data_IF_488847270603
#
_entry.id   IF_488847270603
#
_cell.length_a   1.000
_cell.length_b   1.000
_cell.length_c   1.000
_cell.angle_alpha   90.00
_cell.angle_beta   90.00
_cell.angle_gamma   90.00
#
_symmetry.space_group_name_H-M   'P 1'
#
loop_
_entity.id
_entity.type
_entity.pdbx_description
1 polymer ?
#
# COMPACT_ATOMS: atom_id res chain seq x y z
N UNK A 1 3.49 -57.18 17.15
CA UNK A 1 4.54 -55.76 17.71
C UNK A 1 4.91 -54.85 16.36
N UNK A 2 4.09 -53.70 16.56
CA UNK A 2 4.22 -52.58 16.34
C UNK A 2 4.85 -51.54 15.50
N UNK A 3 4.52 -50.94 14.88
CA UNK A 3 3.67 -50.08 14.47
C UNK A 3 3.90 -48.80 13.85
N UNK A 4 3.96 -48.40 12.88
CA UNK A 4 3.73 -46.71 11.78
C UNK A 4 2.66 -46.10 12.44
N UNK A 5 3.37 -44.71 13.15
CA UNK A 5 2.45 -43.57 13.13
C UNK A 5 3.16 -41.91 13.39
N UNK A 6 2.89 -41.34 13.19
CA UNK A 6 2.71 -40.16 13.27
C UNK A 6 3.88 -39.06 13.49
N UNK A 7 4.08 -37.89 12.07
CA UNK A 7 4.37 -36.33 12.50
C UNK A 7 4.88 -35.87 13.48
N UNK A 8 5.56 -35.35 13.89
CA UNK A 8 5.80 -34.59 15.13
C UNK A 8 5.01 -32.98 15.35
N UNK A 9 4.03 -32.91 15.98
CA UNK A 9 3.47 -31.30 15.98
C UNK A 9 4.69 -30.36 16.30
N UNK A 10 5.12 -29.36 15.32
CA UNK A 10 5.65 -27.93 15.72
C UNK A 10 4.60 -27.37 16.70
N UNK A 11 4.61 -27.65 17.49
CA UNK A 11 4.58 -26.21 19.08
C UNK A 11 5.50 -25.42 18.46
N UNK A 12 4.78 -24.26 18.18
CA UNK A 12 5.56 -22.68 17.72
C UNK A 12 5.44 -22.10 19.40
N UNK A 13 6.27 -22.87 20.64
CA UNK A 13 6.61 -22.07 21.54
C UNK A 13 6.55 -20.68 21.40
N UNK A 14 5.36 -19.79 21.39
CA UNK A 14 5.55 -18.16 21.68
C UNK A 14 6.84 -18.06 23.13
N UNK A 15 8.26 -18.02 22.70
CA UNK A 15 9.03 -17.54 23.23
C UNK A 15 8.70 -16.35 23.30
N UNK A 16 8.07 -15.24 24.17
CA UNK A 16 8.31 -13.47 24.48
C UNK A 16 9.74 -13.83 24.45
N UNK A 17 10.70 -12.98 23.41
CA UNK A 17 11.76 -12.53 23.92
C UNK A 17 11.43 -11.13 24.11
N UNK A 18 11.67 -10.41 25.80
CA UNK A 18 11.64 -9.34 26.24
C UNK A 18 12.55 -8.66 25.83
N UNK A 19 12.61 -8.25 24.77
CA UNK A 19 13.79 -6.89 24.42
C UNK A 19 13.31 -6.08 25.21
N UNK A 20 13.41 -6.04 26.14
CA UNK A 20 14.28 -5.23 26.93
C UNK A 20 14.89 -4.26 26.23
N UNK A 21 14.66 -3.21 25.73
CA UNK A 21 15.49 -1.94 25.10
C UNK A 21 16.69 -2.21 26.19
N UNK A 22 17.61 -3.05 26.31
CA UNK A 22 18.80 -2.65 27.00
C UNK A 22 19.22 -0.96 25.84
N UNK A 23 18.82 0.17 26.42
CA UNK A 23 19.44 1.35 25.87
C UNK A 23 21.46 0.28 26.04
N UNK A 24 21.55 0.39 25.02
CA UNK A 24 23.28 0.09 24.97
C UNK A 24 24.07 1.37 25.78
N UNK A 25 23.62 1.20 26.77
CA UNK A 25 24.26 2.72 27.59
C UNK A 25 26.09 1.74 27.06
N UNK A 26 26.75 2.47 26.37
CA UNK A 26 27.58 2.54 26.02
C UNK A 26 28.58 2.38 27.39
N UNK A 27 29.64 1.19 27.58
CA UNK A 27 30.23 1.03 29.16
C UNK A 27 30.92 2.36 29.76
N UNK A 28 31.08 3.24 28.98
CA UNK A 28 31.89 4.23 29.25
C UNK A 28 31.12 5.36 28.75
N UNK A 29 31.17 6.57 29.70
CA UNK A 29 30.43 7.53 29.46
C UNK A 29 30.76 8.48 28.01
N UNK A 30 30.93 7.83 26.71
CA UNK A 30 31.90 8.44 25.75
C UNK A 30 29.73 9.50 25.04
N UNK A 31 30.59 10.60 25.29
CA UNK A 31 30.19 12.01 24.39
C UNK A 31 29.25 11.51 22.99
N UNK A 32 28.16 11.43 22.79
CA UNK A 32 27.71 11.44 21.30
C UNK A 32 28.56 11.97 20.39
N UNK A 33 29.25 11.15 19.60
CA UNK A 33 30.44 11.27 18.78
C UNK A 33 29.74 12.19 17.07
N UNK A 34 29.94 13.35 16.83
CA UNK A 34 29.91 13.73 15.44
C UNK A 34 31.09 13.12 14.26
N UNK A 35 30.19 12.36 13.45
CA UNK A 35 30.90 11.33 12.56
C UNK A 35 31.07 11.69 11.83
N UNK A 36 30.54 13.03 10.95
CA UNK A 36 30.34 13.97 9.61
C UNK A 36 29.99 14.82 9.93
N UNK A 37 30.34 15.96 9.29
CA UNK A 37 30.05 17.52 9.46
C UNK A 37 30.06 17.88 7.69
N UNK A 38 28.86 18.27 7.08
CA UNK A 38 28.41 18.54 5.90
C UNK A 38 27.80 20.21 5.66
N UNK A 39 29.09 21.20 5.68
CA UNK A 39 29.08 22.42 6.05
C UNK A 39 28.41 22.61 7.26
N UNK A 40 26.88 23.29 7.66
CA UNK A 40 26.44 23.00 9.47
C UNK A 40 25.72 21.90 9.66
N UNK A 41 25.67 21.05 8.98
CA UNK A 41 24.53 19.85 9.45
C UNK A 41 26.17 18.80 9.79
N UNK A 42 25.51 18.09 11.25
CA UNK A 42 26.08 17.13 11.68
C UNK A 42 25.36 16.05 11.58
N UNK A 43 26.33 14.80 11.60
CA UNK A 43 26.01 12.90 11.79
C UNK A 43 26.60 12.85 12.80
N UNK A 44 26.09 12.41 13.67
CA UNK A 44 26.66 11.48 15.19
C UNK A 44 26.52 9.92 15.08
N UNK A 45 27.59 9.15 15.52
CA UNK A 45 27.44 8.26 15.51
C UNK A 45 26.28 7.39 16.27
N UNK A 46 25.16 8.21 17.12
CA UNK A 46 24.12 7.70 17.45
C UNK A 46 22.99 7.76 16.41
N UNK A 47 22.80 8.80 15.42
CA UNK A 47 21.93 8.21 14.41
C UNK A 47 22.42 7.71 13.62
N UNK A 48 23.64 7.10 13.27
CA UNK A 48 24.02 5.83 12.67
C UNK A 48 23.61 4.95 12.25
N UNK A 49 23.97 4.72 13.96
CA UNK A 49 22.93 3.25 14.74
C UNK A 49 21.86 3.40 14.83
N UNK A 50 21.23 3.96 15.15
CA UNK A 50 19.62 4.17 15.04
C UNK A 50 19.29 3.80 13.34
N UNK A 51 19.83 4.09 12.70
CA UNK A 51 19.25 4.03 11.18
C UNK A 51 19.65 2.58 10.50
N UNK A 52 20.79 1.99 10.98
CA UNK A 52 21.70 0.42 10.86
C UNK A 52 20.38 -0.47 11.69
N UNK A 53 20.27 0.23 13.07
CA UNK A 53 19.14 -0.66 13.51
C UNK A 53 18.30 -0.69 13.06
N UNK A 54 17.19 0.44 12.38
CA UNK A 54 16.40 -0.19 11.59
C UNK A 54 16.10 -1.01 10.22
N UNK A 55 17.22 -0.37 9.16
CA UNK A 55 17.45 -1.45 8.40
C UNK A 55 18.01 -2.85 8.90
N UNK A 56 18.40 -3.31 9.82
CA UNK A 56 18.49 -4.33 10.16
C UNK A 56 17.39 -5.33 10.59
N UNK A 57 16.55 -4.70 11.12
CA UNK A 57 14.95 -4.97 11.48
C UNK A 57 13.96 -5.01 10.36
N UNK A 58 14.45 -4.66 9.36
CA UNK A 58 13.85 -4.89 7.90
C UNK A 58 14.12 -6.28 7.08
N UNK A 59 14.99 -6.53 7.60
CA UNK A 59 15.89 -7.60 6.80
C UNK A 59 16.50 -7.73 5.43
N UNK A 60 16.99 -6.19 5.86
CA UNK A 60 17.74 -5.38 4.10
C UNK A 60 19.35 -5.28 4.36
N UNK A 61 19.87 -5.99 5.42
CA UNK A 61 20.95 -5.57 5.69
C UNK A 61 21.68 -7.39 6.36
N UNK A 62 22.77 -7.47 5.83
CA UNK A 62 23.76 -8.70 6.08
C UNK A 62 25.00 -8.56 6.62
N UNK A 63 25.73 -7.10 6.36
CA UNK A 63 27.20 -7.01 6.62
C UNK A 63 27.53 -5.82 7.34
N UNK A 64 28.72 -5.52 6.96
CA UNK A 64 29.73 -4.49 7.69
C UNK A 64 29.65 -3.33 6.41
N UNK A 65 29.14 -3.82 5.90
CA UNK A 65 29.55 -2.74 4.35
C UNK A 65 28.28 -1.36 4.25
N UNK A 66 26.97 -2.19 4.44
CA UNK A 66 26.23 -1.27 5.00
C UNK A 66 25.81 -0.34 6.07
N UNK A 67 26.76 -0.05 6.55
CA UNK A 67 27.13 0.71 7.54
C UNK A 67 27.36 1.94 6.71
N UNK A 68 28.58 1.79 5.70
CA UNK A 68 29.26 2.96 5.31
C UNK A 68 28.49 3.39 4.15
N UNK A 69 27.66 2.76 3.89
CA UNK A 69 26.72 3.17 2.68
C UNK A 69 25.47 3.68 3.14
N UNK A 70 24.89 3.60 4.66
CA UNK A 70 23.89 4.27 5.33
C UNK A 70 24.65 5.46 5.33
N UNK A 71 25.82 5.61 5.94
CA UNK A 71 26.50 6.64 6.23
C UNK A 71 26.69 7.87 5.25
N UNK A 72 27.17 7.29 3.86
CA UNK A 72 26.94 7.92 2.86
C UNK A 72 25.72 8.52 2.21
N UNK A 73 24.55 8.04 2.62
CA UNK A 73 23.06 8.29 2.06
C UNK A 73 23.05 9.29 2.78
N UNK A 74 23.48 9.44 4.23
CA UNK A 74 23.30 10.67 5.65
C UNK A 74 24.02 11.57 4.94
N UNK A 75 25.00 11.31 4.60
CA UNK A 75 25.68 12.68 4.13
C UNK A 75 25.39 13.26 2.98
N UNK A 76 24.93 12.53 1.83
CA UNK A 76 24.16 13.19 0.52
C UNK A 76 22.78 13.55 0.56
N UNK A 77 22.18 13.33 1.79
CA UNK A 77 20.83 13.79 2.40
C UNK A 77 21.07 14.86 2.82
N UNK A 78 22.02 15.38 4.01
CA UNK A 78 22.75 16.42 4.25
C UNK A 78 23.29 17.64 3.22
N UNK A 79 23.38 16.86 2.32
CA UNK A 79 24.20 18.47 0.99
C UNK A 79 22.54 18.26 0.44
N UNK A 80 22.02 17.73 0.37
CA UNK A 80 20.80 18.51 -0.78
C UNK A 80 19.51 19.32 0.26
N UNK A 81 19.62 19.17 1.90
CA UNK A 81 19.47 19.60 3.23
C UNK A 81 19.55 20.89 2.67
N UNK A 82 21.20 21.07 2.79
CA UNK A 82 22.07 22.45 2.95
C UNK A 82 21.69 23.14 1.71
N UNK A 83 21.77 22.54 0.55
CA UNK A 83 21.59 23.26 -0.63
C UNK A 83 19.86 23.79 -0.76
N UNK A 84 18.87 23.31 -0.21
CA UNK A 84 17.61 23.46 -0.30
C UNK A 84 17.24 24.41 0.71
N UNK A 85 17.70 24.39 1.65
CA UNK A 85 18.07 26.14 2.37
C UNK A 85 18.74 27.23 1.68
N UNK A 86 19.76 26.95 1.38
CA UNK A 86 20.35 27.95 0.31
C UNK A 86 19.08 28.88 -0.66
N UNK A 87 18.54 27.55 -1.38
CA UNK A 87 17.60 28.02 -2.26
C UNK A 87 16.61 28.37 -2.07
N UNK A 88 16.01 28.09 -0.60
CA UNK A 88 15.22 28.91 0.07
C UNK A 88 13.96 27.45 -0.22
N UNK A 89 13.84 26.44 -0.35
CA UNK A 89 12.66 25.52 -1.27
C UNK A 89 11.70 25.58 -0.15
N UNK A 90 10.41 26.05 -0.56
CA UNK A 90 9.51 25.72 0.62
C UNK A 90 8.94 24.78 0.47
N UNK A 91 7.93 23.98 2.10
CA UNK A 91 8.12 23.29 2.35
C UNK A 91 6.22 23.60 2.19
N UNK A 92 6.03 22.47 2.16
CA UNK A 92 4.19 21.95 2.06
C UNK A 92 4.16 21.38 3.61
N UNK A 93 3.98 22.73 4.51
CA UNK A 93 3.59 22.20 5.72
C UNK A 93 2.39 21.28 5.88
N UNK A 94 1.53 21.18 4.81
CA UNK A 94 0.09 20.60 5.22
C UNK A 94 0.23 18.94 4.66
N UNK A 95 1.34 18.99 3.84
CA UNK A 95 1.89 17.48 3.49
C UNK A 95 2.85 16.91 4.39
N UNK A 96 3.40 17.76 5.25
CA UNK A 96 4.51 17.12 6.89
C UNK A 96 2.88 16.94 7.98
N UNK A 97 2.18 17.23 7.97
CA UNK A 97 0.99 17.40 8.90
C UNK A 97 0.25 16.46 8.66
N UNK A 98 -0.02 15.60 7.71
CA UNK A 98 -0.47 14.58 7.08
C UNK A 98 0.13 13.31 7.10
N UNK A 99 1.70 13.68 6.68
CA UNK A 99 2.20 12.53 6.96
C UNK A 99 2.56 12.19 8.44
N UNK A 100 2.83 13.35 9.27
CA UNK A 100 3.18 13.14 10.92
C UNK A 100 1.76 12.42 11.25
N UNK A 101 0.50 13.01 10.67
CA UNK A 101 -0.63 12.35 11.49
C UNK A 101 -1.01 11.00 11.27
N UNK A 102 -0.27 10.31 10.11
CA UNK A 102 -0.87 9.21 9.40
C UNK A 102 0.18 8.26 10.22
N UNK A 103 1.42 8.93 10.03
CA UNK A 103 2.45 8.01 10.70
C UNK A 103 2.91 8.35 12.83
N UNK A 104 2.09 8.53 13.37
CA UNK A 104 1.43 8.69 14.71
C UNK A 104 0.19 7.84 14.79
N UNK A 105 -0.64 7.90 14.12
CA UNK A 105 -2.19 7.08 14.17
C UNK A 105 -1.60 5.44 13.90
N UNK A 106 -1.05 5.07 13.04
CA UNK A 106 -0.10 3.93 12.86
C UNK A 106 0.42 3.46 13.63
N UNK A 107 1.02 4.08 14.55
CA UNK A 107 2.19 3.85 15.67
C UNK A 107 1.23 3.44 16.99
N UNK A 108 0.39 4.82 17.30
CA UNK A 108 -0.72 4.60 18.43
C UNK A 108 -1.76 3.56 18.37
N UNK A 109 -1.93 3.05 16.66
CA UNK A 109 -2.51 1.95 16.93
C UNK A 109 -1.73 0.65 17.31
N UNK A 110 -0.52 0.68 16.47
CA UNK A 110 0.11 -1.14 17.23
C UNK A 110 0.64 -0.60 18.62
N UNK A 111 1.19 -0.09 18.72
CA UNK A 111 1.36 0.54 20.76
C UNK A 111 0.47 0.46 21.81
N UNK A 112 -1.13 0.64 21.18
CA UNK A 112 -2.00 0.42 21.94
C UNK A 112 -2.52 1.76 22.58
N UNK A 113 -1.84 2.68 22.18
CA UNK A 113 -2.23 4.45 22.04
C UNK A 113 -0.89 5.31 22.67
N UNK A 114 -1.02 6.48 23.07
CA UNK A 114 -0.22 7.37 23.90
C UNK A 114 0.68 6.97 24.59
N UNK A 115 0.41 6.50 25.52
CA UNK A 115 0.79 5.28 26.42
C UNK A 115 1.74 4.85 25.92
N UNK A 116 1.35 3.43 25.56
CA UNK A 116 2.31 2.67 25.21
C UNK A 116 3.33 3.29 23.77
N UNK A 117 3.17 4.18 22.97
CA UNK A 117 4.18 4.75 22.43
C UNK A 117 4.70 5.62 23.23
N UNK A 118 4.75 6.52 24.53
CA UNK A 118 5.60 6.72 25.35
C UNK A 118 6.15 5.56 25.68
N UNK A 119 6.30 4.48 26.48
CA UNK A 119 6.43 3.25 26.81
C UNK A 119 7.79 2.54 25.93
N UNK A 120 7.29 2.22 24.65
CA UNK A 120 8.43 2.12 23.31
C UNK A 120 9.51 2.65 23.19
N UNK A 121 9.10 4.32 22.85
CA UNK A 121 10.35 5.06 22.90
C UNK A 121 10.67 5.88 23.89
N UNK A 122 10.56 5.60 25.38
CA UNK A 122 10.90 5.99 26.38
C UNK A 122 10.99 7.89 26.37
N UNK A 123 9.97 8.48 25.43
CA UNK A 123 10.29 9.42 25.08
C UNK A 123 8.66 9.95 25.12
N UNK A 124 8.26 11.28 25.65
CA UNK A 124 6.87 11.86 25.64
C UNK A 124 6.39 12.40 24.60
N UNK A 125 5.01 12.34 24.26
CA UNK A 125 4.53 11.80 22.71
C UNK A 125 5.06 13.01 22.24
N UNK A 126 4.58 14.52 22.49
CA UNK A 126 5.09 15.66 22.32
C UNK A 126 6.37 15.98 21.69
N UNK A 127 7.55 15.39 22.13
CA UNK A 127 8.71 15.81 22.23
C UNK A 127 9.04 14.66 20.91
N UNK A 128 8.41 13.43 20.97
CA UNK A 128 8.60 12.30 19.52
C UNK A 128 8.11 13.05 18.25
N UNK A 129 6.75 13.56 18.42
CA UNK A 129 6.02 14.46 17.60
C UNK A 129 7.02 15.74 17.04
N UNK A 130 7.38 16.54 17.93
CA UNK A 130 8.62 17.63 17.07
C UNK A 130 9.93 17.05 16.51
N UNK A 131 10.11 15.62 17.13
CA UNK A 131 11.37 15.01 16.51
C UNK A 131 10.85 14.52 14.90
N UNK A 132 9.96 14.15 14.55
CA UNK A 132 9.21 13.44 13.62
C UNK A 132 8.67 14.61 12.46
N UNK A 133 8.60 15.64 13.54
CA UNK A 133 8.36 16.29 12.66
C UNK A 133 9.22 17.22 11.54
N UNK A 134 10.43 17.57 12.33
CA UNK A 134 11.48 18.00 12.06
C UNK A 134 12.74 16.97 10.45
N UNK A 135 12.09 15.51 11.33
CA UNK A 135 12.72 14.58 10.11
C UNK A 135 12.01 14.82 8.67
N UNK A 136 10.57 14.61 8.81
CA UNK A 136 9.64 15.14 7.79
C UNK A 136 9.94 16.04 7.32
N UNK A 137 9.82 16.78 7.77
CA UNK A 137 10.74 17.96 7.03
C UNK A 137 11.40 17.98 6.53
N UNK A 138 12.55 17.25 6.78
CA UNK A 138 14.03 17.38 6.31
C UNK A 138 13.88 16.44 5.29
N UNK A 139 13.40 15.19 4.98
CA UNK A 139 13.01 14.29 4.00
C UNK A 139 12.48 15.12 3.15
N UNK A 140 10.98 15.98 3.33
CA UNK A 140 10.58 16.34 2.18
C UNK A 140 11.50 17.67 1.65
N UNK A 141 11.92 18.40 2.24
CA UNK A 141 12.53 19.27 1.50
C UNK A 141 13.96 18.72 0.62
N UNK A 142 14.75 17.29 1.26
CA UNK A 142 15.33 16.58 0.31
C UNK A 142 14.85 16.10 -0.83
N UNK A 143 13.66 15.86 -0.93
CA UNK A 143 12.70 15.51 -1.61
C UNK A 143 12.16 16.58 -2.87
N UNK A 144 12.17 17.80 -2.59
CA UNK A 144 11.87 18.76 -2.96
C UNK A 144 12.78 19.04 -3.84
N UNK A 145 14.26 19.30 -3.37
CA UNK A 145 15.31 19.79 -3.61
C UNK A 145 15.62 19.25 -4.83
N UNK A 146 15.74 17.41 -4.97
CA UNK A 146 15.85 16.42 -5.66
C UNK A 146 15.15 16.26 -6.96
N UNK A 147 13.28 17.27 -7.01
CA UNK A 147 12.99 17.23 -8.05
C UNK A 147 13.06 18.44 -8.52
N UNK A 148 13.52 19.68 -8.01
CA UNK A 148 14.28 21.00 -8.62
C UNK A 148 15.39 20.63 -9.37
N UNK A 149 15.93 19.89 -9.03
CA UNK A 149 16.80 19.38 -9.85
C UNK A 149 16.88 18.54 -10.98
N UNK A 150 15.67 17.80 -11.23
CA UNK A 150 15.17 16.92 -12.22
C UNK A 150 14.83 17.80 -12.69
N UNK A 151 13.85 19.04 -12.30
CA UNK A 151 12.94 19.87 -13.38
C UNK A 151 14.06 20.86 -14.27
N UNK A 152 15.00 21.06 -13.97
CA UNK A 152 16.25 21.47 -14.62
C UNK A 152 16.44 20.64 -15.47
N UNK A 153 16.69 19.64 -15.76
CA UNK A 153 16.69 18.85 -16.82
C UNK A 153 15.98 18.89 -18.12
N UNK A 154 16.32 19.64 -19.28
CA UNK A 154 15.48 19.95 -20.50
C UNK A 154 14.43 18.40 -20.84
N UNK A 155 13.58 18.84 -21.33
CA UNK A 155 12.51 17.89 -21.69
C UNK A 155 13.03 17.36 -23.14
N UNK A 156 13.35 16.13 -22.85
CA UNK A 156 13.73 15.22 -24.03
C UNK A 156 12.74 15.21 -24.97
N UNK A 157 13.47 15.37 -26.68
CA UNK A 157 12.97 15.44 -27.34
C UNK A 157 12.78 13.75 -28.32
N UNK A 158 12.18 13.13 -29.23
CA UNK A 158 12.24 11.87 -29.60
C UNK A 158 13.64 11.35 -30.19
N UNK A 159 14.62 12.28 -30.58
CA UNK A 159 16.02 12.27 -30.80
C UNK A 159 16.61 11.75 -29.75
N UNK A 160 16.68 12.46 -28.64
CA UNK A 160 17.40 12.36 -27.17
C UNK A 160 16.80 10.93 -26.65
N UNK A 161 15.67 10.23 -26.68
CA UNK A 161 15.02 8.77 -26.88
C UNK A 161 15.80 7.68 -27.39
N UNK A 162 15.58 8.23 -28.78
CA UNK A 162 16.82 7.29 -29.80
C UNK A 162 18.23 7.39 -29.23
N UNK A 163 18.82 8.22 -29.44
CA UNK A 163 20.49 8.12 -28.64
C UNK A 163 20.22 7.51 -27.25
N UNK A 164 19.63 7.47 -26.01
CA UNK A 164 19.77 7.11 -25.13
C UNK A 164 19.09 5.06 -25.62
N UNK A 165 18.64 5.24 -26.17
CA UNK A 165 18.68 3.52 -26.76
C UNK A 165 19.62 3.15 -27.65
N UNK A 166 20.23 3.85 -28.31
CA UNK A 166 21.77 3.53 -28.64
C UNK A 166 22.92 2.70 -27.91
N UNK A 167 22.37 3.25 -26.69
CA UNK A 167 23.31 2.92 -25.27
C UNK A 167 23.20 1.98 -24.48
N UNK A 168 21.94 1.58 -24.85
CA UNK A 168 21.44 0.40 -23.80
C UNK A 168 21.08 -0.53 -24.79
N UNK A 169 21.73 -1.88 -23.98
CA UNK A 169 21.45 -3.06 -25.05
C UNK A 169 19.97 -3.88 -24.98
N UNK A 170 20.13 -4.14 -26.58
CA UNK A 170 18.63 -4.86 -26.22
C UNK A 170 17.84 -5.95 -25.39
N UNK A 171 19.28 -6.65 -24.60
CA UNK A 171 18.50 -7.61 -23.59
C UNK A 171 18.28 -6.85 -22.10
N UNK A 172 19.08 -5.40 -22.06
CA UNK A 172 18.55 -4.85 -20.90
C UNK A 172 17.27 -3.71 -20.95
N UNK A 173 16.35 -3.70 -22.14
CA UNK A 173 15.09 -3.06 -22.62
C UNK A 173 14.31 -3.86 -21.97
N UNK A 174 13.19 -3.12 -21.08
CA UNK A 174 12.46 -3.85 -20.05
C UNK A 174 11.30 -3.97 -21.15
N UNK A 175 11.12 -5.30 -20.68
CA UNK A 175 9.86 -6.45 -21.47
C UNK A 175 8.35 -5.99 -20.76
N UNK A 176 7.77 -5.60 -21.94
CA UNK A 176 6.73 -5.28 -21.93
C UNK A 176 5.70 -6.31 -21.58
N UNK A 177 5.03 -6.50 -20.76
CA UNK A 177 4.02 -7.95 -20.46
C UNK A 177 2.59 -7.26 -21.32
N UNK A 178 2.54 -8.55 -21.73
CA UNK A 178 0.95 -8.95 -22.17
C UNK A 178 0.00 -8.25 -21.75
N UNK A 179 -0.94 -7.49 -22.64
CA UNK A 179 -1.76 -6.85 -22.04
C UNK A 179 -3.30 -6.82 -23.01
N UNK A 180 -4.50 -6.26 -21.95
CA UNK A 180 -5.18 -6.61 -22.56
C UNK A 180 -6.45 -5.77 -22.76
N UNK A 181 -7.27 -5.14 -23.82
CA UNK A 181 -8.41 -4.50 -23.65
C UNK A 181 -9.73 -4.95 -23.17
N UNK A 182 -10.39 -4.65 -22.77
CA UNK A 182 -11.49 -5.45 -21.64
C UNK A 182 -12.80 -4.76 -22.20
N UNK A 183 -14.06 -4.91 -22.58
CA UNK A 183 -15.29 -4.83 -22.37
C UNK A 183 -15.93 -5.85 -21.00
N UNK A 184 -16.57 -4.95 -20.37
CA UNK A 184 -17.56 -6.05 -19.16
C UNK A 184 -18.88 -5.82 -19.05
N UNK A 185 -19.68 -6.82 -19.02
CA UNK A 185 -21.10 -6.74 -18.84
C UNK A 185 -21.45 -7.32 -17.46
N UNK A 186 -21.92 -6.42 -16.56
CA UNK A 186 -21.76 -7.11 -15.00
C UNK A 186 -23.32 -7.48 -14.43
N UNK A 187 -23.78 -8.47 -13.92
CA UNK A 187 -25.10 -8.42 -13.61
C UNK A 187 -25.18 -8.78 -11.99
N UNK A 188 -25.09 -8.18 -11.29
CA UNK A 188 -25.67 -8.01 -9.36
C UNK A 188 -26.75 -9.19 -9.25
N UNK A 189 -26.04 -10.41 -8.47
CA UNK A 189 -27.57 -10.96 -8.33
C UNK A 189 -27.93 -10.13 -7.15
N UNK A 190 -29.42 -11.01 -6.61
CA UNK A 190 -30.74 -9.67 -6.38
C UNK A 190 -30.13 -9.49 -4.82
N UNK A 191 -29.59 -8.68 -4.50
CA UNK A 191 -29.41 -7.88 -3.08
C UNK A 191 -30.62 -7.30 -2.49
N UNK A 192 -31.55 -7.14 -2.77
CA UNK A 192 -32.85 -6.77 -1.61
C UNK A 192 -32.77 -8.40 -0.78
N UNK A 193 -33.35 -9.37 -1.18
CA UNK A 193 -33.26 -10.53 -0.52
C UNK A 193 -32.07 -10.78 0.55
N UNK A 194 -31.35 -10.95 -0.05
CA UNK A 194 -29.89 -11.29 0.34
C UNK A 194 -29.60 -10.18 1.50
N UNK A 195 -29.63 -9.07 1.54
CA UNK A 195 -29.72 -7.69 2.15
C UNK A 195 -30.58 -8.12 3.65
N UNK A 196 -31.83 -8.33 2.94
CA UNK A 196 -32.77 -8.68 3.93
C UNK A 196 -32.62 -9.22 4.99
N UNK A 197 -31.98 -10.75 4.79
CA UNK A 197 -31.43 -11.98 5.05
C UNK A 197 -30.45 -12.05 6.62
N UNK A 198 -29.79 -11.06 6.00
CA UNK A 198 -28.45 -10.71 6.70
C UNK A 198 -29.17 -9.97 7.72
N UNK A 199 -29.90 -8.78 7.34
CA UNK A 199 -30.56 -8.02 8.40
C UNK A 199 -30.89 -8.37 9.08
N UNK A 200 -32.17 -9.59 9.04
CA UNK A 200 -32.33 -10.48 10.29
C UNK A 200 -31.60 -11.39 10.61
N UNK A 201 -30.89 -12.18 10.19
CA UNK A 201 -29.83 -12.72 11.12
C UNK A 201 -29.14 -11.92 12.32
N UNK A 202 -28.65 -10.94 11.54
CA UNK A 202 -28.07 -9.40 12.66
C UNK A 202 -28.44 -9.00 13.19
N UNK A 203 -30.08 -8.62 13.73
CA UNK A 203 -31.18 -8.46 14.16
C UNK A 203 -31.12 -9.79 15.30
N UNK A 204 -31.65 -11.00 15.01
CA UNK A 204 -31.54 -11.90 16.03
C UNK A 204 -30.27 -12.10 16.32
N UNK A 205 -28.67 -12.48 15.71
CA UNK A 205 -27.92 -12.86 16.77
C UNK A 205 -27.59 -10.81 18.13
N UNK A 206 -28.43 -9.90 17.47
CA UNK A 206 -27.50 -8.76 18.37
C UNK A 206 -29.37 -8.63 19.57
N UNK A 207 -30.77 -9.45 18.95
CA UNK A 207 -31.27 -10.08 20.68
C UNK A 207 -30.40 -10.96 21.46
N UNK A 208 -29.98 -11.64 20.33
CA UNK A 208 -29.39 -12.64 21.43
C UNK A 208 -28.45 -12.16 22.51
N UNK A 209 -27.19 -11.03 22.10
CA UNK A 209 -26.36 -10.51 22.92
C UNK A 209 -27.28 -9.61 23.89
N UNK A 210 -28.37 -8.88 23.79
CA UNK A 210 -29.15 -8.39 24.66
C UNK A 210 -29.39 -9.35 25.44
N UNK A 211 -30.38 -10.50 25.33
CA UNK A 211 -30.37 -11.85 26.05
C UNK A 211 -29.49 -11.71 27.19
N UNK A 212 -27.80 -11.67 27.03
CA UNK A 212 -26.98 -11.96 27.88
C UNK A 212 -26.01 -13.41 27.03
N UNK A 213 -26.01 -13.47 25.93
CA UNK A 213 -25.13 -14.53 25.31
C UNK A 213 -24.12 -13.78 24.67
N UNK A 214 -22.39 -14.02 24.95
CA UNK A 214 -21.31 -13.29 24.76
C UNK A 214 -21.23 -12.96 23.50
N UNK A 215 -21.11 -11.79 23.03
CA UNK A 215 -20.85 -11.52 21.67
C UNK A 215 -19.77 -12.10 21.25
N UNK A 216 -18.69 -12.27 21.73
CA UNK A 216 -17.43 -13.15 21.18
C UNK A 216 -17.78 -14.59 20.77
N UNK A 217 -18.64 -14.90 21.81
CA UNK A 217 -18.95 -16.43 21.02
C UNK A 217 -19.60 -16.54 19.60
N UNK A 218 -21.02 -15.32 19.81
CA UNK A 218 -21.41 -14.99 18.53
C UNK A 218 -20.48 -14.56 17.17
N UNK A 219 -19.62 -13.72 17.30
CA UNK A 219 -18.66 -13.32 16.70
C UNK A 219 -17.72 -14.53 15.95
N UNK A 220 -17.13 -15.70 17.12
CA UNK A 220 -16.64 -16.11 16.25
C UNK A 220 -17.16 -17.55 15.60
N UNK A 221 -18.67 -17.60 16.02
CA UNK A 221 -19.59 -18.43 15.04
C UNK A 221 -19.75 -17.75 13.77
N UNK A 222 -20.07 -17.03 13.97
CA UNK A 222 -21.29 -15.60 12.51
C UNK A 222 -20.25 -14.94 11.84
N UNK A 223 -19.65 -14.37 12.87
CA UNK A 223 -18.74 -13.05 11.87
C UNK A 223 -17.79 -14.08 10.61
N UNK A 224 -17.85 -13.08 9.44
CA UNK A 224 -17.13 -13.45 8.38
C UNK A 224 -16.40 -12.54 8.18
N UNK A 225 -15.31 -11.64 9.33
CA UNK A 225 -14.29 -11.15 9.21
C UNK A 225 -13.06 -11.52 9.38
N UNK A 226 -12.28 -12.11 8.80
CA UNK A 226 -11.41 -13.36 8.63
C UNK A 226 -10.58 -12.51 10.25
N UNK A 227 -10.16 -11.27 10.31
CA UNK A 227 -9.24 -10.72 11.00
C UNK A 227 -9.34 -10.82 12.75
N UNK A 228 -11.12 -10.29 12.73
CA UNK A 228 -10.99 -10.08 13.87
C UNK A 228 -12.24 -11.06 14.37
N UNK A 229 -12.81 -12.59 13.71
CA UNK A 229 -13.52 -13.34 14.11
C UNK A 229 -13.09 -14.29 15.01
N UNK A 230 -11.60 -14.87 14.64
CA UNK A 230 -11.21 -15.87 15.78
C UNK A 230 -10.99 -15.06 17.19
N UNK A 231 -10.70 -14.14 17.39
CA UNK A 231 -10.60 -13.26 18.07
C UNK A 231 -11.52 -12.78 18.91
N UNK A 232 -12.67 -13.06 18.46
CA UNK A 232 -14.33 -12.96 19.42
C UNK A 232 -14.66 -10.99 18.53
N UNK A 233 -13.97 -10.86 17.38
CA UNK A 233 -14.83 -10.33 17.16
C UNK A 233 -13.90 -8.68 17.63
N UNK A 234 -13.06 -8.72 18.64
CA UNK A 234 -11.99 -7.41 18.76
C UNK A 234 -11.05 -7.20 17.82
N UNK A 235 -11.37 -5.34 17.64
CA UNK A 235 -10.84 -5.30 16.60
C UNK A 235 -9.43 -4.41 17.01
N UNK A 236 -8.77 -4.64 18.57
CA UNK A 236 -7.59 -3.78 19.43
C UNK A 236 -8.08 -2.41 19.02
N UNK A 237 -7.36 -1.39 20.07
CA UNK A 237 -7.81 -0.03 20.59
C UNK A 237 -6.74 0.74 18.89
N UNK A 238 -8.22 1.44 18.23
CA UNK A 238 -7.41 2.14 16.99
C UNK A 238 -8.05 2.93 17.02
N UNK A 239 -7.49 4.32 16.08
CA UNK A 239 -7.62 5.82 15.89
C UNK A 239 -8.95 5.31 14.47
N UNK A 240 -9.98 6.29 14.88
CA UNK A 240 -10.80 6.13 14.17
C UNK A 240 -10.76 6.29 12.30
N UNK A 241 -9.63 7.14 12.31
CA UNK A 241 -9.17 7.26 10.87
C UNK A 241 -8.94 6.19 10.31
N UNK A 242 -8.67 5.00 10.34
CA UNK A 242 -8.35 4.13 9.69
C UNK A 242 -9.53 3.06 9.42
N UNK A 243 -11.00 3.31 9.54
CA UNK A 243 -11.77 2.51 9.45
C UNK A 243 -13.02 3.85 8.61
N UNK A 244 -13.94 2.82 8.37
CA UNK A 244 -14.74 3.47 7.05
C UNK A 244 -15.89 4.53 8.02
N UNK A 245 -15.88 5.42 6.99
CA UNK A 245 -17.00 6.56 8.38
C UNK A 245 -17.53 6.20 8.49
N UNK A 246 -18.44 5.47 8.17
CA UNK A 246 -20.06 5.22 8.63
C UNK A 246 -19.87 4.46 10.19
N UNK A 247 -19.10 3.06 9.74
CA UNK A 247 -18.42 2.29 10.75
C UNK A 247 -17.83 2.85 12.65
N UNK A 248 -16.92 4.30 12.09
CA UNK A 248 -16.16 5.11 12.68
C UNK A 248 -17.42 5.95 13.30
N UNK A 249 -18.32 6.64 12.63
CA UNK A 249 -19.15 7.59 13.27
C UNK A 249 -19.95 6.49 14.18
N UNK A 250 -20.76 5.50 13.99
CA UNK A 250 -21.60 4.41 14.53
C UNK A 250 -20.73 4.13 16.09
N UNK A 251 -19.27 3.44 15.89
CA UNK A 251 -18.40 3.82 17.06
C UNK A 251 -18.35 4.66 18.03
N UNK A 252 -18.30 6.04 17.11
CA UNK A 252 -17.93 7.16 18.62
C UNK A 252 -18.94 7.71 18.48
N UNK A 253 -20.35 7.31 18.19
CA UNK A 253 -21.78 7.58 18.97
C UNK A 253 -22.18 6.73 19.96
N UNK A 254 -21.91 5.36 20.13
CA UNK A 254 -21.87 4.70 20.78
C UNK A 254 -21.38 4.35 22.72
N UNK A 255 -22.04 4.37 23.69
CA UNK A 255 -21.19 4.24 24.83
C UNK A 255 -20.94 2.71 24.87
N UNK A 256 -19.56 2.55 25.78
CA UNK A 256 -19.12 1.48 26.47
C UNK A 256 -20.15 0.32 26.76
N UNK A 257 -19.87 -0.91 26.21
CA UNK A 257 -21.04 -1.61 26.41
C UNK A 257 -21.95 -1.76 26.03
N UNK A 258 -22.19 -1.07 24.79
CA UNK A 258 -23.92 -0.52 24.04
C UNK A 258 -23.55 -1.44 22.55
N UNK A 259 -24.40 -2.10 22.38
CA UNK A 259 -24.57 -2.88 21.22
C UNK A 259 -25.50 -1.91 19.98
N UNK A 260 -24.55 -1.55 18.97
CA UNK A 260 -24.93 -0.59 18.01
C UNK A 260 -26.10 -1.36 17.01
N UNK A 261 -26.71 -0.57 16.49
CA UNK A 261 -27.92 -1.03 15.42
C UNK A 261 -26.91 -1.63 14.12
N UNK A 262 -27.87 -2.35 12.91
CA UNK A 262 -27.23 -2.56 11.96
C UNK A 262 -26.61 -1.20 11.18
N UNK A 263 -25.17 -1.58 11.05
CA UNK A 263 -24.33 -0.43 10.43
C UNK A 263 -23.62 -1.09 8.74
N UNK A 264 -24.34 0.07 8.11
CA UNK A 264 -23.83 -0.36 6.42
C UNK A 264 -22.50 -0.15 6.07
N UNK A 265 -21.73 -0.63 5.68
CA UNK A 265 -20.27 -0.62 4.98
C UNK A 265 -20.34 -1.09 3.57
N UNK A 266 -19.43 -0.69 2.95
CA UNK A 266 -18.49 -1.34 1.58
C UNK A 266 -18.00 -2.37 1.79
N UNK A 267 -18.15 -3.66 3.55
CA UNK A 267 -17.39 -4.22 3.29
C UNK A 267 -18.96 -5.50 3.66
N UNK A 268 -20.09 -5.36 4.09
CA UNK A 268 -21.12 -5.70 4.75
C UNK A 268 -21.66 -4.70 5.60
N UNK A 269 -22.40 -5.59 6.58
CA UNK A 269 -23.15 -5.40 7.30
C UNK A 269 -22.82 -5.75 8.71
N UNK A 270 -22.57 -4.67 9.62
CA UNK A 270 -21.86 -5.12 10.67
C UNK A 270 -23.06 -4.29 11.97
N UNK A 271 -22.45 -5.21 13.45
CA UNK A 271 -23.06 -5.16 14.56
C UNK A 271 -22.09 -5.07 15.31
N UNK A 272 -21.65 -3.67 16.08
CA UNK A 272 -20.27 -2.73 16.63
C UNK A 272 -20.97 -3.19 18.61
N UNK A 273 -20.02 -3.44 19.44
CA UNK A 273 -19.63 -3.16 20.57
C UNK A 273 -18.66 -2.79 20.63
N UNK A 274 -18.50 -1.18 21.39
CA UNK A 274 -17.65 -0.67 21.97
C UNK A 274 -16.91 -0.97 23.13
N UNK A 275 -15.61 -1.42 23.52
CA UNK A 275 -15.35 -2.06 24.90
C UNK A 275 -14.90 -0.65 25.60
N UNK A 276 -13.81 0.17 25.14
CA UNK A 276 -13.22 1.16 25.24
C UNK A 276 -13.36 2.16 24.26
N UNK A 277 -13.13 3.58 25.15
CA UNK A 277 -12.83 4.88 24.34
C UNK A 277 -11.11 5.73 24.81
N UNK A 278 -10.66 6.19 23.85
CA UNK A 278 -9.20 7.12 24.75
C UNK A 278 -10.00 8.26 23.21
N UNK A 279 -10.28 9.31 23.53
CA UNK A 279 -10.47 10.63 22.24
C UNK A 279 -11.02 10.17 21.03
N UNK A 280 -9.86 9.96 20.12
CA UNK A 280 -10.48 9.74 18.77
C UNK A 280 -10.02 8.33 18.55
N UNK A 281 -9.64 7.71 19.60
CA UNK A 281 -9.66 5.78 19.55
C UNK A 281 -10.16 5.70 20.06
N UNK A 282 -10.64 4.00 19.42
CA UNK A 282 -11.61 2.91 20.37
C UNK A 282 -11.21 1.82 20.48
N UNK A 283 -11.57 0.54 21.36
CA UNK A 283 -11.05 -0.63 21.29
C UNK A 283 -12.94 -1.24 21.20
N UNK A 284 -13.28 -1.70 20.08
CA UNK A 284 -14.25 -2.07 20.01
C UNK A 284 -14.43 -3.44 19.20
N UNK A 285 -15.45 -4.35 19.09
CA UNK A 285 -15.77 -6.07 18.68
C UNK A 285 -16.99 -5.48 18.24
N UNK A 286 -16.96 -6.26 16.82
CA UNK A 286 -17.78 -6.43 15.32
C UNK A 286 -18.08 -7.78 14.98
N UNK A 287 -19.51 -7.74 14.94
CA UNK A 287 -19.63 -8.66 13.89
C UNK A 287 -20.67 -8.61 12.14
N UNK A 288 -19.19 -8.67 11.42
CA UNK A 288 -19.77 -8.64 10.12
C UNK A 288 -20.15 -9.68 9.30
N UNK A 289 -21.61 -9.41 8.75
CA UNK A 289 -22.26 -10.33 7.85
C UNK A 289 -22.00 -10.10 6.25
N UNK A 290 -21.80 -10.57 5.41
CA UNK A 290 -22.40 -10.37 3.95
C UNK A 290 -23.32 -11.22 3.37
N UNK A 291 -23.94 -10.44 2.43
CA UNK A 291 -25.24 -10.90 1.96
C UNK A 291 -24.22 -12.29 1.15
N UNK A 292 -24.95 -13.19 1.36
CA UNK A 292 -24.95 -14.76 1.04
C UNK A 292 -25.58 -14.99 -0.11
N UNK A 293 -25.75 -15.07 -1.76
CA UNK A 293 -26.44 -15.25 -2.48
C UNK A 293 -26.95 -16.60 -2.95
N UNK A 294 -28.81 -17.16 -2.88
CA UNK A 294 -28.77 -18.32 -3.55
C UNK A 294 -28.41 -19.41 -4.78
N UNK A 295 -28.55 -20.22 -4.96
CA UNK A 295 -28.72 -21.22 -6.17
C UNK A 295 -28.84 -20.68 -7.10
N UNK A 296 -30.59 -20.28 -6.99
CA UNK A 296 -31.38 -19.89 -7.81
C UNK A 296 -30.90 -18.10 -8.17
N UNK A 297 -30.21 -17.32 -7.12
CA UNK A 297 -29.86 -16.20 -7.59
C UNK A 297 -28.79 -15.84 -8.28
N UNK A 298 -28.00 -17.19 -8.30
CA UNK A 298 -26.91 -17.15 -9.17
C UNK A 298 -27.54 -17.80 -10.36
N UNK A 299 -27.96 -18.62 -10.38
CA UNK A 299 -28.86 -19.14 -12.14
C UNK A 299 -29.54 -17.97 -12.50
N UNK A 300 -30.19 -16.99 -12.09
CA UNK A 300 -30.65 -16.24 -12.92
C UNK A 300 -29.74 -15.34 -13.11
N UNK A 301 -28.69 -15.02 -12.38
CA UNK A 301 -27.66 -14.13 -13.10
C UNK A 301 -27.48 -14.85 -14.29
N UNK A 302 -26.68 -15.73 -14.11
CA UNK A 302 -26.02 -16.98 -15.22
C UNK A 302 -26.74 -16.84 -15.97
N UNK A 303 -27.90 -17.42 -16.26
CA UNK A 303 -28.91 -17.58 -17.76
C UNK A 303 -29.48 -16.14 -18.09
N UNK A 304 -29.23 -14.84 -17.47
CA UNK A 304 -29.44 -14.02 -17.90
C UNK A 304 -28.10 -13.17 -19.02
N UNK A 305 -27.22 -13.46 -18.31
CA UNK A 305 -25.92 -13.08 -18.97
C UNK A 305 -25.41 -14.40 -20.08
N UNK A 306 -26.14 -15.51 -20.14
CA UNK A 306 -26.12 -16.54 -21.57
C UNK A 306 -26.94 -16.27 -22.18
N UNK A 307 -27.62 -15.82 -22.38
CA UNK A 307 -29.18 -15.38 -22.96
C UNK A 307 -28.39 -14.21 -23.64
N UNK A 308 -27.68 -13.05 -22.91
CA UNK A 308 -27.44 -11.79 -23.87
C UNK A 308 -25.93 -12.02 -24.36
N UNK A 309 -24.78 -13.39 -24.01
CA UNK A 309 -24.10 -13.37 -24.69
C UNK A 309 -24.21 -14.41 -26.46
N UNK A 310 -25.35 -14.88 -25.97
CA UNK A 310 -26.03 -15.64 -27.24
C UNK A 310 -26.12 -14.88 -28.35
N UNK A 311 -27.07 -13.99 -28.05
CA UNK A 311 -27.36 -13.02 -29.12
C UNK A 311 -26.25 -11.81 -29.30
N UNK A 312 -25.51 -11.45 -28.61
CA UNK A 312 -24.25 -11.06 -29.08
C UNK A 312 -23.10 -11.84 -29.75
N UNK A 313 -23.01 -12.81 -29.79
CA UNK A 313 -22.46 -13.84 -30.36
C UNK A 313 -22.80 -14.04 -31.93
N UNK A 314 -24.31 -13.72 -32.17
CA UNK A 314 -24.94 -13.85 -33.57
C UNK A 314 -24.73 -12.34 -33.75
N UNK A 315 -24.19 -11.52 -33.35
CA UNK A 315 -24.52 -10.00 -33.26
C UNK A 315 -25.47 -9.75 -34.19
N UNK A 316 -26.82 -10.19 -33.23
CA UNK A 316 -28.25 -9.32 -33.32
C UNK A 316 -28.16 -8.39 -33.04
N UNK A 317 -27.10 -7.78 -31.63
CA UNK A 317 -27.28 -6.81 -30.51
C UNK A 317 -25.83 -6.54 -30.52
N UNK A 318 -25.16 -5.25 -30.90
CA UNK A 318 -24.04 -4.72 -29.77
C UNK A 318 -23.72 -4.58 -28.36
N UNK A 319 -22.57 -4.89 -28.33
CA UNK A 319 -21.82 -4.73 -26.90
C UNK A 319 -21.85 -3.45 -25.88
N UNK A 320 -21.85 -2.38 -26.97
CA UNK A 320 -22.34 -1.28 -26.66
C UNK A 320 -23.92 -1.19 -25.75
N UNK A 321 -24.89 -1.43 -26.57
CA UNK A 321 -26.04 -1.86 -26.40
C UNK A 321 -26.39 -2.28 -25.23
N UNK A 322 -26.21 -3.44 -24.96
CA UNK A 322 -26.08 -4.54 -24.21
C UNK A 322 -25.66 -3.89 -22.55
N UNK A 323 -24.33 -3.63 -22.62
CA UNK A 323 -23.55 -2.92 -21.62
C UNK A 323 -24.67 -1.59 -21.37
N UNK A 324 -25.18 -0.85 -22.43
CA UNK A 324 -25.81 0.35 -21.28
C UNK A 324 -27.18 0.15 -21.30
N UNK A 325 -27.35 -0.79 -21.19
CA UNK A 325 -29.40 -1.33 -20.92
C UNK A 325 -29.28 -2.28 -20.06
N UNK A 326 -28.29 -3.09 -19.91
CA UNK A 326 -28.68 -4.30 -19.19
C UNK A 326 -27.33 -4.37 -17.61
N UNK A 327 -26.03 -4.14 -18.12
CA UNK A 327 -25.01 -3.86 -17.43
C UNK A 327 -25.23 -2.91 -15.90
N UNK A 328 -25.51 -3.66 -14.84
CA UNK A 328 -25.35 -2.88 -13.25
C UNK A 328 -24.56 -2.06 -13.30
N UNK A 329 -23.10 -2.44 -13.50
CA UNK A 329 -21.85 -1.73 -13.35
C UNK A 329 -21.54 -0.14 -13.69
N UNK A 330 -21.71 0.46 -12.89
CA UNK A 330 -21.96 1.89 -12.88
C UNK A 330 -20.47 2.55 -13.67
N UNK A 331 -19.48 2.14 -13.51
CA UNK A 331 -17.92 2.40 -13.96
C UNK A 331 -18.06 2.18 -15.82
N UNK A 332 -18.59 1.09 -16.07
CA UNK A 332 -18.16 0.54 -17.47
C UNK A 332 -19.94 0.27 -18.02
N UNK A 333 -21.09 0.75 -17.85
CA UNK A 333 -22.45 0.95 -18.88
C UNK A 333 -22.57 1.90 -19.41
N UNK A 334 -22.14 3.35 -19.45
CA UNK A 334 -22.10 4.19 -20.23
C UNK A 334 -21.22 4.36 -21.21
N UNK A 335 -20.12 3.72 -21.06
CA UNK A 335 -18.82 3.44 -21.82
C UNK A 335 -19.19 2.73 -22.90
N UNK A 336 -20.01 1.94 -23.00
CA UNK A 336 -20.22 0.63 -23.57
C UNK A 336 -19.43 -0.50 -23.26
N UNK A 337 -19.33 -0.64 -21.84
CA UNK A 337 -18.67 -1.62 -20.75
C UNK A 337 -17.02 -1.50 -20.60
N UNK A 338 -16.40 -0.67 -21.50
CA UNK A 338 -14.84 -0.39 -21.57
C UNK A 338 -14.24 -0.46 -20.38
N UNK A 339 -13.26 -1.18 -19.88
CA UNK A 339 -13.17 -1.59 -19.05
C UNK A 339 -11.77 -0.03 -19.01
N UNK A 340 -11.34 0.34 -17.35
CA UNK A 340 -10.45 1.40 -17.09
C UNK A 340 -10.17 1.48 -16.10
N UNK A 341 -8.48 1.38 -15.81
CA UNK A 341 -7.58 1.28 -14.31
C UNK A 341 -8.54 2.84 -13.61
N UNK A 342 -8.22 2.20 -12.16
CA UNK A 342 -9.09 3.57 -11.74
C UNK A 342 -8.07 4.70 -11.63
N UNK A 343 -6.82 3.95 -11.66
CA UNK A 343 -5.90 5.39 -11.23
C UNK A 343 -5.52 5.94 -11.95
N UNK A 344 -4.95 5.16 -13.81
CA UNK A 344 -4.42 5.71 -14.43
C UNK A 344 -5.38 6.05 -15.77
N UNK A 345 -6.49 5.46 -15.49
CA UNK A 345 -7.07 5.81 -16.42
C UNK A 345 -7.05 4.83 -17.96
N UNK A 346 -6.50 4.00 -17.89
CA UNK A 346 -5.70 2.96 -19.01
C UNK A 346 -7.26 2.01 -19.41
N UNK A 347 -6.86 1.65 -20.70
CA UNK A 347 -8.22 0.45 -21.05
C UNK A 347 -6.98 -0.41 -20.99
N UNK A 348 -5.55 -0.38 -20.79
CA UNK A 348 -5.31 -1.85 -20.98
C UNK A 348 -4.81 -2.46 -19.72
N UNK A 349 -5.26 -3.57 -19.32
CA UNK A 349 -4.63 -4.12 -18.06
C UNK A 349 -3.68 -5.36 -18.13
N UNK A 350 -2.94 -5.27 -17.43
CA UNK A 350 -1.38 -6.50 -17.36
C UNK A 350 -2.26 -7.69 -16.59
N UNK A 351 -1.68 -8.65 -16.70
CA UNK A 351 -2.35 -9.55 -15.72
C UNK A 351 -2.21 -9.77 -14.40
N UNK A 352 -1.72 -9.54 -13.90
CA UNK A 352 -1.70 -8.96 -12.35
C UNK A 352 -2.75 -7.82 -11.90
N UNK A 353 -3.01 -7.11 -12.92
CA UNK A 353 -4.07 -6.03 -12.65
C UNK A 353 -5.56 -6.82 -12.73
N UNK A 354 -5.20 -7.69 -13.22
CA UNK A 354 -7.05 -8.88 -13.91
C UNK A 354 -6.82 -9.43 -12.61
N UNK A 355 -8.16 -9.68 -12.32
CA UNK A 355 -8.84 -10.82 -11.01
C UNK A 355 -8.66 -11.92 -10.96
N UNK A 356 -8.09 -13.09 -10.38
CA UNK A 356 -7.78 -14.30 -11.25
C UNK A 356 -8.86 -15.19 -11.67
N UNK A 357 -10.77 -14.61 -11.27
CA UNK A 357 -11.90 -15.47 -12.11
C UNK A 357 -11.40 -14.90 -13.75
N UNK A 358 -11.45 -13.34 -13.65
CA UNK A 358 -11.40 -12.42 -14.74
C UNK A 358 -10.54 -13.32 -15.82
N UNK A 359 -9.17 -13.65 -15.23
CA UNK A 359 -8.43 -13.88 -16.32
C UNK A 359 -8.45 -15.11 -16.53
N UNK A 360 -9.30 -16.08 -15.80
CA UNK A 360 -9.54 -17.31 -16.28
C UNK A 360 -10.52 -17.33 -16.88
N UNK A 361 -11.13 -16.70 -17.41
CA UNK A 361 -12.34 -16.57 -18.16
C UNK A 361 -11.84 -15.96 -19.41
N UNK A 362 -10.72 -15.10 -19.80
CA UNK A 362 -10.54 -14.75 -21.10
C UNK A 362 -8.99 -14.81 -22.00
N UNK A 363 -8.33 -16.19 -20.75
CA UNK A 363 -7.37 -16.49 -21.19
C UNK A 363 -7.38 -17.07 -22.24
N UNK A 364 -7.74 -18.10 -22.62
CA UNK A 364 -8.02 -18.43 -24.07
C UNK A 364 -8.65 -18.13 -24.77
N UNK A 365 -9.16 -16.70 -24.96
CA UNK A 365 -9.99 -16.45 -25.68
C UNK A 365 -9.55 -15.24 -26.60
N UNK A 366 -9.71 -15.50 -28.03
CA UNK A 366 -8.85 -14.70 -29.27
C UNK A 366 -9.73 -13.22 -29.02
N UNK A 367 -9.39 -12.19 -29.83
CA UNK A 367 -9.44 -10.62 -29.91
C UNK A 367 -11.10 -10.68 -30.32
N UNK A 368 -12.07 -10.25 -30.09
CA UNK A 368 -13.28 -10.11 -30.59
C UNK A 368 -14.29 -11.51 -30.01
N UNK A 369 -13.99 -12.35 -28.94
CA UNK A 369 -14.41 -13.26 -28.07
C UNK A 369 -15.07 -12.83 -27.24
N UNK A 370 -15.87 -13.42 -26.60
CA UNK A 370 -16.81 -13.35 -25.36
C UNK A 370 -16.74 -14.46 -24.56
N UNK A 371 -16.45 -14.12 -23.34
CA UNK A 371 -16.24 -15.32 -22.50
C UNK A 371 -17.37 -15.94 -22.34
N UNK A 372 -17.53 -16.94 -21.27
CA UNK A 372 -18.61 -17.58 -20.65
C UNK A 372 -18.96 -16.99 -19.80
N UNK A 373 -20.44 -16.60 -19.02
CA UNK A 373 -20.76 -16.13 -17.71
C UNK A 373 -20.02 -16.85 -16.68
N UNK A 374 -19.20 -15.51 -15.86
CA UNK A 374 -18.25 -15.95 -14.81
C UNK A 374 -18.84 -15.37 -13.55
N UNK A 375 -18.27 -15.88 -12.31
CA UNK A 375 -18.53 -15.48 -10.89
C UNK A 375 -17.29 -15.08 -10.78
N UNK A 376 -17.33 -13.61 -10.03
CA UNK A 376 -16.42 -12.50 -9.87
C UNK A 376 -16.69 -11.53 -8.31
N UNK A 377 -15.59 -10.79 -8.39
CA UNK A 377 -15.82 -9.55 -7.64
C UNK A 377 -15.57 -8.25 -8.24
N UNK A 378 -17.13 -7.74 -7.85
CA UNK A 378 -16.61 -5.94 -7.92
C UNK A 378 -14.95 -5.27 -7.07
N UNK A 379 -14.97 -4.24 -6.95
CA UNK A 379 -13.81 -3.28 -6.39
C UNK A 379 -14.35 -2.43 -5.13
N UNK A 380 -15.63 -2.63 -4.60
CA UNK A 380 -16.43 -1.95 -3.71
C UNK A 380 -15.66 -3.05 -2.34
N UNK A 381 -15.35 -1.84 -1.03
CA UNK A 381 -14.82 -2.73 -0.21
C UNK A 381 -13.25 -3.16 0.07
N UNK A 382 -12.75 -4.45 1.11
CA UNK A 382 -11.95 -4.80 0.89
C UNK A 382 -11.76 -6.19 0.56
N UNK A 383 -13.11 -6.55 0.10
CA UNK A 383 -13.11 -7.87 -0.52
C UNK A 383 -13.24 -8.01 -2.08
N UNK A 384 -14.38 -6.63 -2.10
CA UNK A 384 -15.60 -6.83 -3.27
C UNK A 384 -16.69 -7.53 -2.89
N UNK A 385 -18.17 -7.23 -3.39
CA UNK A 385 -18.96 -8.14 -3.43
C UNK A 385 -19.08 -9.06 -4.84
N UNK A 386 -19.97 -10.46 -4.57
CA UNK A 386 -19.45 -11.01 -5.72
C UNK A 386 -20.75 -10.43 -7.01
N UNK A 387 -19.99 -10.39 -7.80
CA UNK A 387 -20.93 -9.82 -9.62
C UNK A 387 -20.50 -11.41 -10.54
N UNK A 388 -21.83 -11.57 -11.10
CA UNK A 388 -21.81 -12.26 -12.28
C UNK A 388 -21.08 -11.29 -13.55
N UNK A 389 -20.40 -11.74 -14.61
CA UNK A 389 -20.05 -11.22 -15.66
C UNK A 389 -19.64 -11.75 -17.00
N UNK A 390 -19.72 -11.37 -18.03
CA UNK A 390 -19.10 -11.55 -18.96
C UNK A 390 -18.29 -10.59 -20.01
N UNK A 391 -17.13 -11.68 -20.44
CA UNK A 391 -16.10 -10.15 -20.42
C UNK A 391 -15.81 -10.73 -22.14
N UNK A 392 -15.49 -9.51 -22.66
CA UNK A 392 -15.38 -9.46 -24.43
C UNK A 392 -13.63 -9.01 -24.45
N UNK A 393 -13.10 -9.88 -25.07
CA UNK A 393 -11.45 -9.40 -25.20
C UNK A 393 -11.23 -8.59 -26.49
N UNK A 394 -11.29 -7.10 -26.38
CA UNK A 394 -11.71 -6.53 -27.64
C UNK A 394 -9.91 -6.48 -28.08
N UNK A 395 -9.12 -6.44 -27.48
CA UNK A 395 -7.75 -6.45 -28.20
C UNK A 395 -6.52 -7.00 -27.59
N UNK A 396 -6.00 -7.78 -27.66
CA UNK A 396 -4.44 -8.14 -27.24
C UNK A 396 -2.97 -7.84 -27.31
N UNK A 397 -2.45 -6.91 -26.71
CA UNK A 397 -0.72 -6.51 -26.60
C UNK A 397 0.07 -7.69 -26.41
N UNK A 398 1.10 -8.72 -27.31
CA UNK A 398 1.61 -10.14 -26.49
C UNK A 398 2.62 -9.26 -26.29
N UNK A 399 3.26 -9.94 -25.26
CA UNK A 399 4.70 -9.65 -24.72
C UNK A 399 5.76 -9.47 -25.22
N UNK A 400 6.34 -7.96 -25.57
CA UNK A 400 7.32 -7.84 -26.09
C UNK A 400 8.68 -7.14 -25.72
N UNK A 401 9.71 -7.13 -25.79
CA UNK A 401 10.74 -5.68 -26.02
C UNK A 401 10.24 -4.21 -26.21
N UNK A 402 10.05 -3.20 -25.42
CA UNK A 402 9.91 -1.95 -25.41
C UNK A 402 10.95 -1.88 -26.66
N UNK A 403 9.84 -1.14 -27.80
CA UNK A 403 10.20 -0.29 -28.99
C UNK A 403 10.11 0.74 -28.63
N UNK A 404 10.69 1.57 -29.68
CA UNK A 404 10.86 3.07 -29.85
C UNK A 404 9.02 3.62 -30.60
N UNK A 405 8.42 2.82 -31.53
CA UNK A 405 7.44 3.33 -31.82
C UNK A 405 6.04 2.94 -31.19
N UNK A 406 5.90 1.58 -30.41
CA UNK A 406 4.55 1.16 -29.46
C UNK A 406 4.93 1.49 -28.02
N UNK A 407 5.95 1.74 -27.28
CA UNK A 407 6.12 1.86 -26.58
C UNK A 407 7.24 3.33 -25.76
N UNK A 408 6.72 4.74 -26.80
CA UNK A 408 7.63 5.58 -26.79
C UNK A 408 7.32 6.28 -25.33
N UNK A 409 6.15 6.33 -24.82
CA UNK A 409 6.14 7.89 -23.57
C UNK A 409 6.58 5.86 -22.24
N UNK A 410 6.90 4.92 -22.40
CA UNK A 410 7.46 4.29 -21.63
C UNK A 410 8.92 4.58 -21.41
N UNK A 411 9.56 4.71 -22.89
CA UNK A 411 10.90 4.91 -22.97
C UNK A 411 11.22 6.09 -22.33
N UNK A 412 10.44 7.44 -23.09
CA UNK A 412 10.72 8.39 -22.79
C UNK A 412 10.65 8.25 -21.31
N UNK A 413 9.73 7.83 -20.26
CA UNK A 413 10.09 8.23 -18.41
C UNK A 413 11.07 7.34 -18.04
N UNK A 414 11.67 6.31 -18.38
CA UNK A 414 13.03 5.94 -18.25
C UNK A 414 14.32 6.57 -18.42
N UNK A 415 14.20 7.07 -19.75
CA UNK A 415 15.11 8.32 -20.34
C UNK A 415 14.99 9.02 -19.43
N UNK A 416 13.74 9.62 -19.03
CA UNK A 416 14.21 11.17 -18.14
C UNK A 416 14.09 10.52 -16.72
N UNK A 417 14.01 9.42 -16.30
CA UNK A 417 14.51 8.73 -14.62
C UNK A 417 15.94 8.68 -14.70
N UNK A 418 16.76 7.91 -15.99
CA UNK A 418 18.14 8.15 -15.69
C UNK A 418 18.73 9.71 -16.05
N UNK A 419 18.40 10.56 -16.88
CA UNK A 419 18.98 11.71 -17.03
C UNK A 419 18.88 12.20 -15.63
N UNK A 420 17.62 12.35 -14.57
CA UNK A 420 17.38 12.82 -13.69
C UNK A 420 18.37 12.51 -12.57
N UNK A 421 18.53 11.06 -12.60
CA UNK A 421 19.51 10.18 -11.70
C UNK A 421 21.41 11.07 -12.13
N UNK A 422 21.35 10.90 -13.46
CA UNK A 422 22.39 11.82 -13.78
C UNK A 422 22.99 13.59 -13.56
N UNK A 423 21.65 13.95 -13.58
CA UNK A 423 21.96 15.55 -13.43
C UNK A 423 22.18 15.35 -12.04
N UNK A 424 21.26 14.55 -11.04
CA UNK A 424 21.36 14.40 -9.51
C UNK A 424 22.95 14.56 -9.22
N UNK A 425 23.30 13.13 -9.37
CA UNK A 425 25.09 12.79 -9.34
C UNK A 425 25.82 13.72 -9.35
N UNK A 426 25.69 14.48 -10.45
CA UNK A 426 26.66 15.36 -10.84
C UNK A 426 26.52 16.75 -10.05
N UNK A 427 24.99 17.14 -9.53
CA UNK A 427 24.96 17.79 -8.21
C UNK A 427 25.75 17.35 -7.34
N UNK A 428 26.08 16.41 -6.98
CA UNK A 428 25.88 15.78 -5.85
C UNK A 428 27.98 16.11 -6.06
N UNK A 429 28.26 15.60 -6.77
CA UNK A 429 29.83 15.61 -7.33
C UNK A 429 30.09 17.01 -7.33
N UNK A 430 29.08 18.12 -7.61
CA UNK A 430 29.71 19.41 -7.48
C UNK A 430 29.83 20.11 -6.31
N UNK A 431 28.90 19.72 -5.10
CA UNK A 431 28.53 19.76 -3.73
C UNK A 431 29.05 19.43 -2.92
N UNK A 432 30.40 18.10 -3.40
CA UNK A 432 31.38 17.44 -2.40
C UNK A 432 32.73 18.43 -2.46
N UNK A 433 32.67 19.10 -3.77
CA UNK A 433 33.75 19.63 -4.48
C UNK A 433 33.52 20.90 -3.77
N UNK A 434 32.53 21.72 -3.29
CA UNK A 434 32.39 22.81 -2.97
C UNK A 434 32.52 23.42 -1.67
N UNK A 435 31.23 21.92 -1.12
CA UNK A 435 30.93 22.12 0.29
C UNK A 435 32.05 21.60 1.51
N UNK A 436 32.06 22.82 2.56
CA UNK A 436 33.31 22.44 3.95
C UNK A 436 32.74 20.47 4.35
N UNK A 437 33.21 19.71 3.95
CA UNK A 437 32.74 17.82 4.65
C UNK A 437 33.95 17.90 5.69
N UNK A 438 34.07 17.50 6.89
CA UNK A 438 34.60 16.35 7.27
C UNK A 438 34.11 15.07 7.92
N UNK A 439 34.69 14.46 7.49
CA UNK A 439 34.74 12.69 7.73
C UNK A 439 35.63 12.05 9.09
N UNK A 440 34.71 11.12 9.73
CA UNK A 440 35.76 10.88 10.89
C UNK A 440 36.68 9.82 10.37
N UNK A 441 37.58 9.77 11.00
CA UNK A 441 38.97 8.63 10.34
C UNK A 441 38.24 6.98 10.77
N UNK A 442 37.35 7.31 11.79
CA UNK A 442 36.49 5.79 11.81
C UNK A 442 36.16 4.97 10.46
N UNK A 443 35.70 5.75 9.62
CA UNK A 443 35.33 5.37 8.62
C UNK A 443 36.26 5.33 7.12
N UNK A 444 37.80 5.70 7.51
CA UNK A 444 38.70 5.69 6.75
C UNK A 444 38.74 4.23 5.75
N UNK A 445 38.47 3.28 5.77
CA UNK A 445 38.24 1.74 5.34
C UNK A 445 36.63 1.65 4.33
N UNK A 446 35.90 3.14 4.59
CA UNK A 446 34.68 2.58 3.94
C UNK A 446 35.06 2.78 2.14
N UNK A 447 34.57 2.02 1.35
CA UNK A 447 34.40 1.91 0.19
C UNK A 447 33.01 2.69 -0.40
N UNK A 448 33.30 4.00 -0.40
CA UNK A 448 31.81 4.97 -0.95
C UNK A 448 31.92 4.77 -1.87
N UNK A 449 30.22 4.75 -2.97
CA UNK A 449 30.04 4.49 -3.77
C UNK A 449 30.50 5.59 -4.46
N UNK A 450 30.43 7.07 -4.44
CA UNK A 450 30.38 8.50 -5.03
C UNK A 450 31.50 8.94 -4.73
N UNK A 451 32.58 9.13 -5.87
CA UNK A 451 33.87 9.75 -5.71
C UNK A 451 33.99 11.40 -4.90
N UNK A 452 34.84 11.52 -4.08
CA UNK A 452 35.83 12.59 -3.65
C UNK A 452 34.81 12.81 -2.42
N UNK A 453 34.16 11.86 -1.12
CA UNK A 453 34.27 11.46 -0.28
C UNK A 453 35.69 11.17 0.77
N UNK A 454 36.16 9.79 -0.15
CA UNK A 454 37.43 9.85 0.27
C UNK A 454 38.58 10.71 0.76
N UNK A 455 38.27 11.80 0.44
CA UNK A 455 39.21 13.09 0.59
C UNK A 455 39.22 14.16 2.04
N UNK A 456 37.85 13.44 2.06
CA UNK A 456 37.37 14.60 3.40
C UNK A 456 37.64 14.01 4.77
N UNK A 457 37.93 13.13 4.96
CA UNK A 457 38.88 12.88 6.01
C UNK A 457 39.03 13.79 7.51
N UNK A 458 38.99 14.15 8.55
CA UNK A 458 39.63 14.60 9.51
C UNK A 458 40.72 14.30 9.54
N UNK A 459 41.98 15.28 9.23
CA UNK A 459 43.58 15.14 9.43
C UNK A 459 44.04 14.68 10.88
#
# INVERSE_FOLDING_TARGET
MTGYKMRLAAVVAFAAMAFGASAQKYSNGVVDKTIAVIGNEMITISQLEEEVQMMRAYGMMSDKSGRCEILEQMMVSKLFLMQARVDSIAVNNDVVESELRSRMDNVRTQLGGDEGVEEYFKKPLHKLRQEWREAITDQTMTQQMQQEIAKKVPELTPYDVQEYLKGVDQADLPIVPVKYQLRQICIYPDREAANMAVKERLLAIRERIIAGEKFSTLARLYSQDPGSARKGGELGMASKSIFWPAFSDAAMALKPGVVSQIVETPDGFHIIEVLEKKGDMFNCRHILLKPEYTSDDREKAFHTLDSLRTELVKGEVSFDLVAKFYSQDPATRTNGGQMADPMSGSSYFEVDQLKPQDYAAIKDLKEGEISVPVESLDNEGRSGNTVYKIIKVDKIVPSHAATFNQDYNLLLDQAKQVKASEAIDEFIKEKIGTTYIIIDPLFKDCSFEREGWAEKFRK
#
